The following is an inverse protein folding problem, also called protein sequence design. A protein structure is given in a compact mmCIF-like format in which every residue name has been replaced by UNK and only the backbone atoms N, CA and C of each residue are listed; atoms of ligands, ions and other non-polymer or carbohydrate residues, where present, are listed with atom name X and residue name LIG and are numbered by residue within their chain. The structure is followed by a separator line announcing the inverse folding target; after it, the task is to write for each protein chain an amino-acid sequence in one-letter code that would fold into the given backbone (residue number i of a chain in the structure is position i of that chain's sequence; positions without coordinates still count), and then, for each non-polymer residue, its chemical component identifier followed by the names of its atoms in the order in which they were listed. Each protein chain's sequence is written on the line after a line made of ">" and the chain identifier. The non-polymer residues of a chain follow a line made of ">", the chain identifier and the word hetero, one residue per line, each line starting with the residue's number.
data_IF_374710357079
#
_entry.id   IF_374710357079
#
_cell.length_a   1.000
_cell.length_b   1.000
_cell.length_c   1.000
_cell.angle_alpha   90.00
_cell.angle_beta   90.00
_cell.angle_gamma   90.00
#
_symmetry.space_group_name_H-M   'P 1'
#
loop_
_entity.id
_entity.type
_entity.pdbx_description
1 polymer ?
#
# COMPACT_ATOMS: atom_id res chain seq x y z
N UNK A 1 18.92 6.79 11.43
CA UNK A 1 18.10 5.84 11.14
C UNK A 1 18.08 5.28 10.12
N UNK A 2 18.78 3.97 9.67
CA UNK A 2 19.03 3.78 8.47
C UNK A 2 17.25 3.47 7.58
N UNK A 3 17.16 3.67 6.45
CA UNK A 3 16.01 2.93 5.95
C UNK A 3 16.63 2.37 4.37
N UNK A 4 16.14 1.22 4.00
CA UNK A 4 16.34 0.79 3.09
C UNK A 4 15.21 0.51 2.24
N UNK A 5 15.18 1.02 1.03
CA UNK A 5 13.96 1.05 0.13
C UNK A 5 14.08 -0.08 -0.99
N UNK A 6 13.39 -1.01 -0.96
CA UNK A 6 13.45 -2.29 -2.31
C UNK A 6 12.59 -2.23 -3.11
N UNK A 7 13.12 -1.90 -4.59
CA UNK A 7 11.92 -1.52 -5.32
C UNK A 7 12.42 -2.57 -6.62
N UNK A 8 11.56 -2.29 -7.51
CA UNK A 8 11.72 -3.64 -8.67
C UNK A 8 12.53 -3.30 -9.66
N UNK A 9 14.00 -4.36 -10.09
CA UNK A 9 14.80 -3.95 -11.24
C UNK A 9 14.03 -3.50 -12.37
N UNK A 10 13.46 -4.36 -12.78
CA UNK A 10 12.33 -3.79 -13.89
C UNK A 10 10.76 -4.11 -13.40
N UNK A 11 10.59 -2.31 -13.44
CA UNK A 11 9.50 -1.95 -12.85
C UNK A 11 8.30 -2.05 -13.39
N UNK A 12 6.88 -3.03 -13.05
CA UNK A 12 5.84 -3.40 -13.64
C UNK A 12 5.48 -1.70 -13.72
N UNK A 13 3.84 -1.92 -14.29
CA UNK A 13 3.16 -0.80 -14.37
C UNK A 13 2.79 -0.14 -13.21
N UNK A 14 2.91 -0.13 -12.27
CA UNK A 14 2.51 0.92 -10.87
C UNK A 14 3.60 0.66 -9.80
N UNK A 15 4.83 -0.05 -10.57
CA UNK A 15 6.22 -0.36 -9.57
C UNK A 15 7.48 0.96 -9.78
N UNK A 16 7.96 1.56 -8.84
CA UNK A 16 8.68 2.34 -9.33
C UNK A 16 10.16 1.75 -9.61
N UNK A 17 10.93 2.35 -10.39
CA UNK A 17 12.45 2.21 -10.96
C UNK A 17 13.17 2.96 -9.67
N UNK A 18 14.49 2.18 -9.65
CA UNK A 18 15.08 2.57 -8.44
C UNK A 18 15.59 4.18 -8.82
N UNK A 19 15.65 4.11 -10.21
CA UNK A 19 15.65 5.94 -10.46
C UNK A 19 14.70 7.34 -9.80
N UNK A 20 13.57 6.22 -10.09
CA UNK A 20 12.47 7.28 -10.00
C UNK A 20 12.06 7.23 -8.27
N UNK A 21 12.49 5.76 -7.36
CA UNK A 21 12.69 5.63 -6.23
C UNK A 21 13.98 7.14 -5.83
N UNK A 22 15.01 7.18 -5.88
CA UNK A 22 15.85 7.97 -5.76
C UNK A 22 15.43 9.28 -5.87
N UNK A 23 14.45 9.65 -7.13
CA UNK A 23 14.06 11.31 -7.47
C UNK A 23 13.03 11.60 -6.63
N UNK A 24 12.32 10.72 -6.36
CA UNK A 24 10.70 10.90 -5.79
C UNK A 24 10.22 10.49 -4.27
N UNK A 25 11.17 9.57 -4.09
CA UNK A 25 11.08 8.96 -2.50
C UNK A 25 11.85 9.31 -1.68
N UNK A 26 12.93 9.23 -1.76
CA UNK A 26 14.31 9.48 -0.81
C UNK A 26 14.30 11.02 -0.78
N UNK A 27 13.99 12.02 -1.33
CA UNK A 27 13.46 13.80 -0.87
C UNK A 27 12.58 13.29 -0.04
N UNK A 28 11.32 12.74 -0.41
CA UNK A 28 10.51 12.97 0.34
C UNK A 28 10.69 12.01 2.02
N UNK A 29 11.10 11.29 2.21
CA UNK A 29 11.41 10.44 3.12
C UNK A 29 12.88 11.01 4.18
N UNK A 30 13.78 11.91 3.30
CA UNK A 30 14.77 12.88 3.82
C UNK A 30 13.75 14.40 4.79
N UNK A 31 12.85 14.86 4.37
CA UNK A 31 12.07 15.62 4.46
C UNK A 31 11.65 15.36 6.06
N UNK A 32 11.01 14.37 6.12
CA UNK A 32 10.60 13.55 7.49
C UNK A 32 11.70 12.63 8.26
N UNK A 33 12.32 12.45 7.76
CA UNK A 33 13.37 12.13 8.37
C UNK A 33 15.16 12.32 7.64
N UNK A 34 15.29 13.47 8.47
CA UNK A 34 16.58 14.59 7.96
C UNK A 34 18.02 13.53 8.58
N UNK A 35 17.79 12.39 9.25
CA UNK A 35 19.06 11.66 9.92
C UNK A 35 18.67 10.62 9.16
N UNK A 36 17.96 10.06 8.48
CA UNK A 36 17.86 8.76 8.21
C UNK A 36 19.14 8.67 6.89
N UNK A 37 19.58 7.49 6.96
CA UNK A 37 20.23 7.17 5.39
C UNK A 37 19.84 5.96 5.06
N UNK A 38 19.35 6.82 3.65
CA UNK A 38 19.05 6.06 2.43
C UNK A 38 19.66 4.99 1.86
N UNK A 39 19.24 3.94 1.63
CA UNK A 39 19.45 2.86 0.73
C UNK A 39 18.39 2.49 0.01
N UNK A 40 18.59 2.78 -1.81
CA UNK A 40 17.50 2.28 -2.61
C UNK A 40 18.00 0.84 -3.48
N UNK A 41 17.18 0.05 -3.06
CA UNK A 41 17.90 -1.67 -3.65
C UNK A 41 16.98 -1.96 -4.70
N UNK A 42 17.85 -2.04 -6.03
CA UNK A 42 16.83 -3.04 -6.92
C UNK A 42 16.35 -4.73 -6.99
N UNK A 43 15.64 -4.84 -7.02
CA UNK A 43 15.04 -6.21 -6.93
C UNK A 43 15.25 -7.13 -8.31
N UNK A 44 16.33 -7.64 -8.64
CA UNK A 44 15.99 -8.61 -9.74
C UNK A 44 15.27 -9.70 -9.45
N UNK A 45 15.10 -10.37 -8.40
CA UNK A 45 13.73 -11.87 -7.81
C UNK A 45 14.05 -11.71 -6.11
N UNK A 46 12.97 -12.29 -6.13
CA UNK A 46 12.20 -12.35 -4.83
C UNK A 46 13.24 -12.81 -3.63
N UNK A 47 13.86 -12.05 -2.92
CA UNK A 47 14.37 -12.48 -1.70
C UNK A 47 14.36 -12.79 -0.56
N UNK A 48 14.58 -13.54 0.61
CA UNK A 48 14.05 -13.85 1.74
C UNK A 48 14.95 -12.68 2.50
N UNK A 49 14.00 -11.51 2.82
CA UNK A 49 14.43 -10.51 3.97
C UNK A 49 14.26 -11.13 5.19
N UNK A 50 16.05 -10.89 5.50
CA UNK A 50 16.41 -11.06 7.43
C UNK A 50 16.10 -9.95 7.43
N UNK A 51 15.06 -9.62 8.32
CA UNK A 51 14.72 -8.03 9.13
C UNK A 51 15.52 -7.41 9.79
N UNK A 52 16.50 -6.77 9.55
CA UNK A 52 17.43 -6.20 10.97
C UNK A 52 16.74 -5.23 11.73
N UNK A 53 16.66 -5.24 13.20
CA UNK A 53 16.42 -4.03 14.09
C UNK A 53 16.65 -3.24 13.59
N UNK A 54 17.97 -2.49 13.38
CA UNK A 54 18.60 -1.28 12.64
C UNK A 54 18.03 -0.44 11.85
N UNK A 55 17.90 -1.38 10.69
CA UNK A 55 17.36 -1.26 9.38
C UNK A 55 15.57 -1.06 9.43
N UNK A 56 14.90 -0.13 8.83
CA UNK A 56 13.87 -0.68 8.31
C UNK A 56 13.69 -0.60 6.82
N UNK A 57 13.13 -1.31 6.46
CA UNK A 57 13.05 -2.01 4.94
C UNK A 57 11.62 -1.70 4.90
N UNK A 58 11.26 -1.02 3.81
CA UNK A 58 10.52 -0.69 2.81
C UNK A 58 10.00 -1.26 1.34
N UNK A 59 9.20 -1.68 1.59
CA UNK A 59 8.76 -2.59 0.06
C UNK A 59 7.95 -1.47 -0.96
N UNK A 60 8.53 -1.45 -2.04
CA UNK A 60 7.40 -0.22 -3.28
C UNK A 60 7.71 -1.87 -4.24
N UNK A 61 7.66 -2.99 -4.49
CA UNK A 61 7.71 -3.75 -5.30
C UNK A 61 7.21 -5.42 -4.73
N UNK A 62 6.43 -5.82 -5.34
CA UNK A 62 6.07 -7.65 -5.48
C UNK A 62 7.51 -8.47 -4.32
N UNK A 63 7.11 -8.55 -3.13
CA UNK A 63 8.32 -9.28 -2.38
C UNK A 63 7.45 -10.96 -2.55
N UNK A 64 8.22 -12.00 -3.77
CA UNK A 64 7.61 -13.50 -3.88
C UNK A 64 8.00 -14.23 -2.95
N UNK A 65 8.84 -14.17 -1.46
CA UNK A 65 9.02 -14.96 -0.76
C UNK A 65 8.15 -15.11 0.11
N UNK A 66 7.32 -14.71 0.53
CA UNK A 66 5.64 -14.45 1.29
C UNK A 66 4.21 -15.42 0.69
N UNK A 67 4.35 -15.27 -0.61
CA UNK A 67 3.21 -16.31 -1.42
C UNK A 67 3.63 -16.08 -2.95
N UNK A 68 4.50 -16.72 -4.07
CA UNK A 68 4.51 -16.57 -5.53
C UNK A 68 3.06 -16.75 -5.78
N UNK A 69 1.46 -17.50 -5.14
CA UNK A 69 0.90 -17.61 -5.69
C UNK A 69 -0.10 -16.59 -5.36
N UNK A 70 -0.19 -15.78 -3.94
CA UNK A 70 -0.52 -14.97 -3.85
C UNK A 70 -1.06 -13.69 -4.61
N UNK A 71 -0.09 -13.04 -5.49
CA UNK A 71 0.17 -12.37 -6.45
C UNK A 71 -0.43 -12.51 -7.91
N UNK A 72 -0.48 -13.89 -8.38
CA UNK A 72 -1.25 -14.36 -9.17
C UNK A 72 -2.36 -14.47 -8.83
N UNK A 73 -3.48 -15.12 -7.91
CA UNK A 73 -4.65 -14.79 -7.36
C UNK A 73 -4.67 -13.46 -7.43
N UNK A 74 -4.27 -12.33 -6.72
CA UNK A 74 -4.71 -11.25 -6.83
C UNK A 74 -4.58 -10.60 -8.47
N UNK A 75 -3.81 -10.78 -9.12
CA UNK A 75 -4.14 -10.88 -10.57
C UNK A 75 -5.99 -10.87 -11.49
N UNK A 76 -5.96 -12.53 -10.93
CA UNK A 76 -7.11 -12.93 -10.98
C UNK A 76 -8.61 -12.68 -10.61
N UNK A 77 -8.93 -11.46 -9.71
CA UNK A 77 -9.78 -11.34 -9.20
C UNK A 77 -10.81 -11.10 -10.27
N UNK A 78 -10.71 -9.91 -11.33
CA UNK A 78 -12.07 -9.33 -11.52
C UNK A 78 -13.04 -10.07 -12.11
N UNK A 79 -12.79 -11.56 -12.95
CA UNK A 79 -14.05 -12.13 -13.68
C UNK A 79 -14.87 -12.62 -12.17
N UNK A 80 -14.07 -13.18 -10.80
CA UNK A 80 -15.04 -13.68 -9.67
C UNK A 80 -15.26 -11.62 -9.03
N UNK A 81 -15.40 -11.19 -9.35
CA UNK A 81 -15.67 -9.74 -8.86
C UNK A 81 -16.80 -9.26 -9.33
N UNK A 82 -16.61 -9.46 -10.89
CA UNK A 82 -17.89 -9.38 -11.47
C UNK A 82 -19.16 -10.02 -10.93
N UNK A 83 -18.48 -11.68 -10.28
CA UNK A 83 -19.71 -12.49 -10.63
C UNK A 83 -20.25 -12.12 -9.16
N UNK A 84 -19.90 -11.18 -8.67
CA UNK A 84 -20.01 -10.61 -7.07
C UNK A 84 -21.08 -9.20 -7.45
N UNK A 85 -21.59 -9.25 -8.52
CA UNK A 85 -22.68 -7.75 -8.84
C UNK A 85 -21.87 -6.75 -8.85
N UNK A 86 -20.30 -6.53 -8.57
CA UNK A 86 -19.25 -5.28 -8.33
C UNK A 86 -18.88 -5.03 -10.10
N UNK A 87 -19.18 -3.93 -10.32
CA UNK A 87 -18.81 -3.35 -11.56
C UNK A 87 -16.84 -3.38 -11.72
N UNK A 88 -16.46 -3.73 -12.72
CA UNK A 88 -15.29 -4.13 -13.07
C UNK A 88 -14.83 -3.28 -14.12
N UNK A 89 -13.51 -2.66 -13.96
CA UNK A 89 -12.75 -1.64 -15.12
C UNK A 89 -11.16 -1.41 -14.73
N UNK A 90 -10.85 0.05 -15.40
CA UNK A 90 -9.09 0.23 -15.50
C UNK A 90 -9.22 1.46 -15.74
N UNK A 91 -8.28 1.70 -14.57
CA UNK A 91 -7.80 3.69 -14.65
C UNK A 91 -8.65 4.00 -13.17
N UNK A 92 -8.14 3.49 -12.15
CA UNK A 92 -9.11 3.71 -11.17
C UNK A 92 -7.97 4.53 -10.23
N UNK A 93 -8.40 5.46 -9.85
CA UNK A 93 -7.42 6.16 -9.19
C UNK A 93 -7.17 6.61 -7.76
N UNK A 94 -8.21 5.68 -7.30
CA UNK A 94 -8.53 5.50 -5.55
C UNK A 94 -7.88 3.91 -5.80
N UNK A 95 -7.26 3.93 -3.90
CA UNK A 95 -6.64 3.03 -3.29
C UNK A 95 -6.96 3.32 -2.10
N UNK A 96 -7.86 2.26 -1.33
CA UNK A 96 -7.93 2.19 0.01
C UNK A 96 -7.13 0.98 0.84
N UNK A 97 -5.95 1.08 1.59
CA UNK A 97 -5.23 0.24 1.83
C UNK A 97 -5.67 -0.22 3.59
N UNK A 98 -5.14 -2.11 3.43
CA UNK A 98 -5.92 -2.84 4.37
C UNK A 98 -4.42 -3.52 5.10
N UNK A 99 -4.52 -3.50 6.19
CA UNK A 99 -3.83 -4.52 7.13
C UNK A 99 -4.45 -5.52 7.56
N UNK A 100 -4.63 -6.81 7.19
CA UNK A 100 -4.25 -8.02 7.30
C UNK A 100 -3.80 -8.26 8.62
N UNK A 101 -4.11 -8.71 10.15
CA UNK A 101 -3.70 -8.52 10.98
C UNK A 101 -4.23 -10.19 11.42
N UNK A 102 -3.74 -10.59 12.33
CA UNK A 102 -3.79 -12.09 13.32
C UNK A 102 -5.37 -11.75 13.74
N UNK A 103 -5.81 -10.34 14.28
CA UNK A 103 -7.16 -10.27 14.91
C UNK A 103 -8.15 -9.90 13.89
N UNK A 104 -7.84 -9.54 12.68
CA UNK A 104 -8.90 -9.10 11.64
C UNK A 104 -7.78 -8.00 10.65
N UNK A 105 -8.75 -7.54 10.03
CA UNK A 105 -8.40 -6.74 8.62
C UNK A 105 -8.98 -5.04 9.70
N UNK A 106 -7.67 -4.13 9.50
CA UNK A 106 -7.44 -2.83 9.48
C UNK A 106 -7.54 -2.27 8.40
N UNK A 107 -8.73 -1.15 8.34
CA UNK A 107 -8.81 -0.20 7.14
C UNK A 107 -7.89 1.00 7.46
N UNK A 108 -7.87 1.62 6.25
CA UNK A 108 -6.76 3.22 6.12
C UNK A 108 -7.89 3.68 5.44
N UNK A 109 -7.55 5.22 5.46
CA UNK A 109 -7.88 6.05 4.90
C UNK A 109 -7.93 5.92 3.23
N UNK A 110 -8.68 6.47 2.37
CA UNK A 110 -8.66 6.06 1.11
C UNK A 110 -7.79 6.89 0.46
N UNK A 111 -6.59 6.79 -0.45
CA UNK A 111 -5.53 7.18 -0.97
C UNK A 111 -6.28 7.71 -2.41
N UNK A 112 -5.98 8.93 -3.04
CA UNK A 112 -6.17 9.05 -4.85
C UNK A 112 -5.37 10.04 -5.18
N UNK A 113 -5.01 9.59 -6.31
CA UNK A 113 -4.30 10.15 -7.66
C UNK A 113 -4.91 11.33 -8.00
N UNK A 114 -4.97 12.73 -7.56
CA UNK A 114 -5.61 13.67 -8.32
C UNK A 114 -4.67 14.73 -8.53
N UNK A 115 -4.89 15.19 -10.05
CA UNK A 115 -3.90 15.94 -10.86
C UNK A 115 -2.56 15.50 -10.93
N UNK A 116 -2.16 14.24 -10.62
CA UNK A 116 -0.73 13.60 -10.71
C UNK A 116 -0.07 13.68 -9.61
N UNK A 117 -1.08 13.93 -8.38
CA UNK A 117 -0.26 13.77 -7.02
C UNK A 117 -1.44 13.12 -6.22
N UNK A 118 -0.83 11.91 -5.40
CA UNK A 118 -0.94 11.07 -4.58
C UNK A 118 -1.51 11.82 -3.20
N UNK A 119 -2.76 12.27 -3.06
CA UNK A 119 -3.26 12.63 -1.69
C UNK A 119 -4.20 11.42 -0.51
N UNK A 120 -3.51 11.62 0.60
CA UNK A 120 -4.41 11.20 1.73
C UNK A 120 -4.55 12.29 3.05
N UNK A 121 -6.23 12.07 3.34
CA UNK A 121 -7.22 11.03 2.79
C UNK A 121 -8.20 11.63 1.78
N UNK A 122 -8.59 11.05 1.00
CA UNK A 122 -9.53 11.36 -0.25
C UNK A 122 -11.12 11.01 0.67
N UNK A 123 -11.89 12.06 1.27
CA UNK A 123 -13.33 11.48 1.91
C UNK A 123 -14.21 11.30 0.54
N UNK A 124 -14.64 9.63 1.49
CA UNK A 124 -15.61 9.07 0.82
C UNK A 124 -16.96 9.80 1.87
N UNK A 125 -18.39 9.42 1.34
CA UNK A 125 -19.60 8.72 2.05
C UNK A 125 -19.49 7.30 2.75
N UNK A 126 -20.31 7.39 4.06
CA UNK A 126 -20.12 6.24 4.24
C UNK A 126 -20.32 4.92 4.12
N UNK A 127 -21.28 5.52 2.58
CA UNK A 127 -22.17 4.13 1.86
C UNK A 127 -20.80 3.49 1.35
N UNK A 128 -19.92 4.50 0.67
CA UNK A 128 -19.07 4.13 -0.34
C UNK A 128 -17.66 3.19 0.92
N UNK A 129 -17.27 3.69 2.14
CA UNK A 129 -16.50 3.21 2.93
C UNK A 129 -17.06 1.67 3.11
N UNK A 130 -18.69 1.29 3.42
CA UNK A 130 -18.87 -0.02 4.04
C UNK A 130 -18.64 -0.29 2.70
N UNK A 131 -19.34 0.13 1.86
CA UNK A 131 -18.89 -1.21 0.50
C UNK A 131 -17.71 -1.28 0.44
N UNK A 132 -16.44 -0.23 0.40
CA UNK A 132 -14.79 -0.91 0.17
C UNK A 132 -14.61 -1.61 1.06
N UNK A 133 -15.33 -1.26 2.24
CA UNK A 133 -14.50 -2.26 3.39
C UNK A 133 -15.22 -3.91 3.36
N UNK A 134 -16.55 -4.13 2.69
CA UNK A 134 -16.94 -5.29 2.49
C UNK A 134 -16.63 -6.16 1.25
N UNK A 135 -16.06 -5.03 0.44
CA UNK A 135 -15.50 -5.40 -0.68
C UNK A 135 -14.14 -6.17 -0.28
N UNK A 136 -13.01 -5.24 0.77
CA UNK A 136 -11.74 -5.65 0.69
C UNK A 136 -12.12 -6.97 1.64
N UNK A 137 -12.64 -6.84 2.98
CA UNK A 137 -12.82 -7.96 3.14
C UNK A 137 -13.15 -9.53 2.65
N UNK A 138 -14.16 -9.28 1.74
CA UNK A 138 -14.29 -10.67 0.86
C UNK A 138 -13.13 -11.03 0.07
N UNK A 139 -12.34 -10.02 -0.97
CA UNK A 139 -11.41 -10.08 -1.66
C UNK A 139 -10.53 -10.79 -0.20
N UNK A 140 -10.02 -10.38 1.13
CA UNK A 140 -8.86 -10.97 1.50
C UNK A 140 -9.38 -12.32 2.28
N UNK A 141 -10.61 -12.49 2.73
CA UNK A 141 -11.01 -13.80 2.85
C UNK A 141 -10.49 -14.86 1.74
N UNK A 142 -11.54 -14.48 0.25
CA UNK A 142 -10.87 -15.29 -1.30
C UNK A 142 -10.14 -15.74 -1.09
N UNK A 143 -8.41 -14.94 -1.28
CA UNK A 143 -7.58 -15.26 -1.45
C UNK A 143 -6.13 -15.70 0.06
N UNK A 144 -7.42 -15.65 1.06
CA UNK A 144 -6.91 -16.54 2.47
C UNK A 144 -5.24 -15.58 3.00
N UNK A 145 -5.71 -14.35 2.60
CA UNK A 145 -4.52 -13.26 2.67
C UNK A 145 -3.92 -13.64 4.12
N UNK A 146 -2.61 -14.05 4.29
CA UNK A 146 -1.71 -14.04 5.28
C UNK A 146 -1.85 -12.17 5.64
N UNK A 147 -0.67 -12.37 6.69
CA UNK A 147 -0.73 -11.16 7.70
C UNK A 147 0.19 -10.47 6.77
N UNK A 148 -0.18 -9.09 6.90
CA UNK A 148 0.00 -8.18 5.33
C UNK A 148 -0.51 -6.68 4.82
N UNK A 149 0.05 -6.00 4.07
CA UNK A 149 -0.80 -4.37 4.03
C UNK A 149 -0.88 -4.92 2.10
N UNK A 150 -1.96 -4.65 2.35
CA UNK A 150 -2.99 -4.89 1.04
C UNK A 150 -3.60 -3.47 0.59
N UNK A 151 -3.79 -3.25 -0.99
CA UNK A 151 -4.13 -2.15 -1.27
C UNK A 151 -5.30 -2.43 -2.58
N UNK A 152 -6.57 -2.17 -2.08
CA UNK A 152 -7.60 -2.17 -2.65
C UNK A 152 -7.48 -1.00 -4.12
N UNK A 153 -7.09 -1.21 -5.47
CA UNK A 153 -7.61 -0.24 -6.08
C UNK A 153 -8.50 -0.29 -7.01
N UNK A 154 -9.30 0.43 -7.25
CA UNK A 154 -10.93 1.40 -7.63
C UNK A 154 -11.11 2.31 -8.29
N UNK A 155 -12.09 2.56 -9.16
CA UNK A 155 -12.89 3.82 -9.38
C UNK A 155 -14.19 3.65 -8.63
N UNK A 156 -14.67 5.21 -8.85
CA UNK A 156 -16.24 5.38 -8.44
C UNK A 156 -16.85 5.75 -9.25
N UNK A 157 -18.02 6.05 -10.15
CA UNK A 157 -19.08 6.63 -10.85
C UNK A 157 -20.57 6.56 -10.34
N UNK A 158 -20.72 7.45 -9.48
CA UNK A 158 -22.06 6.67 -8.21
C UNK A 158 -21.67 5.05 -7.43
N UNK A 159 -20.88 4.28 -7.80
CA UNK A 159 -20.97 3.19 -7.00
C UNK A 159 -19.13 2.58 -7.40
N UNK A 160 -18.84 1.97 -6.67
CA UNK A 160 -17.74 1.07 -6.44
C UNK A 160 -17.31 0.35 -7.80
N UNK A 161 -16.27 0.39 -8.58
CA UNK A 161 -15.59 0.52 -9.57
C UNK A 161 -14.42 -0.57 -9.19
N UNK A 162 -14.47 -2.02 -9.22
CA UNK A 162 -13.14 -2.92 -8.71
C UNK A 162 -12.20 -2.80 -10.24
N UNK A 163 -10.68 -2.24 -9.28
CA UNK A 163 -10.18 -3.02 -10.71
C UNK A 163 -8.81 -3.97 -10.16
N UNK A 164 -8.30 -3.88 -8.71
CA UNK A 164 -7.10 -4.49 -8.70
C UNK A 164 -7.03 -5.04 -7.16
N UNK A 165 -6.11 -5.67 -5.93
CA UNK A 165 -5.85 -5.76 -5.03
C UNK A 165 -4.30 -6.08 -5.30
N UNK A 166 -3.50 -4.82 -4.80
CA UNK A 166 -2.21 -5.69 -4.74
C UNK A 166 -1.51 -6.26 -3.42
N UNK A 167 -0.87 -6.99 -2.97
CA UNK A 167 -0.47 -7.75 -1.85
C UNK A 167 0.57 -6.79 -1.26
N UNK A 168 0.92 -6.28 -1.82
CA UNK A 168 2.08 -4.81 -1.05
C UNK A 168 1.57 -3.54 -1.18
N UNK A 169 2.31 -2.52 -0.22
CA UNK A 169 2.62 -1.18 -0.73
C UNK A 169 2.46 -0.58 -2.06
N UNK A 170 2.24 -0.24 -2.72
CA UNK A 170 2.19 0.54 -4.15
C UNK A 170 2.90 1.79 -4.12
N UNK A 171 3.22 2.89 -5.16
CA UNK A 171 3.24 4.35 -5.12
C UNK A 171 2.50 5.13 -4.46
N UNK A 172 1.11 4.65 -4.13
CA UNK A 172 0.17 5.37 -3.53
C UNK A 172 0.37 5.64 -2.20
N UNK A 173 1.48 4.45 -1.13
CA UNK A 173 1.76 4.49 0.10
C UNK A 173 2.44 5.77 0.33
N UNK A 174 2.92 6.71 -0.71
CA UNK A 174 3.93 7.61 -0.19
C UNK A 174 3.52 8.67 0.49
N UNK A 175 1.83 8.93 0.20
CA UNK A 175 0.98 9.59 0.39
C UNK A 175 0.80 9.68 1.68
N UNK A 176 1.00 8.90 2.83
CA UNK A 176 1.06 8.48 4.42
C UNK A 176 2.16 8.64 5.14
N UNK A 177 3.59 9.00 4.21
CA UNK A 177 4.57 9.85 4.85
C UNK A 177 4.57 10.85 5.35
N UNK A 178 4.70 11.27 6.75
CA UNK A 178 4.45 12.51 7.10
C UNK A 178 3.25 12.64 7.59
N UNK A 179 2.34 12.10 7.61
CA UNK A 179 1.09 12.11 7.61
C UNK A 179 0.18 11.24 7.89
N UNK A 180 0.68 9.77 8.41
CA UNK A 180 0.16 8.90 8.61
C UNK A 180 0.84 8.44 9.71
N UNK A 181 0.86 8.21 11.27
CA UNK A 181 1.22 7.45 12.12
C UNK A 181 1.03 5.89 12.16
N UNK A 182 1.30 4.65 12.20
CA UNK A 182 2.53 3.98 11.14
C UNK A 182 2.50 4.77 9.61
N UNK A 183 3.00 5.47 9.11
CA UNK A 183 3.07 5.59 7.40
C UNK A 183 2.87 3.83 6.90
N UNK A 184 2.37 3.49 5.92
CA UNK A 184 1.75 2.00 5.19
C UNK A 184 3.43 1.68 5.04
N UNK A 185 3.87 2.27 4.55
CA UNK A 185 5.49 1.32 4.34
C UNK A 185 6.22 0.63 5.89
N UNK A 186 5.83 1.63 7.19
CA UNK A 186 5.93 1.17 8.41
C UNK A 186 5.30 0.29 8.34
N UNK A 187 4.22 0.34 8.47
CA UNK A 187 2.89 -0.44 8.85
C UNK A 187 3.39 -1.65 7.73
N UNK A 188 3.59 -2.18 6.62
CA UNK A 188 4.13 -3.02 5.83
C UNK A 188 5.06 -3.68 6.77
N UNK A 189 5.82 -3.13 6.78
CA UNK A 189 7.37 -3.69 7.72
C UNK A 189 7.00 -4.29 9.03
N UNK A 190 6.23 -3.97 10.06
CA UNK A 190 5.45 -3.99 10.93
C UNK A 190 4.69 -5.47 10.95
N UNK A 191 4.11 -5.71 9.94
CA UNK A 191 3.42 -6.99 9.79
C UNK A 191 4.27 -8.04 9.21
N UNK A 192 5.28 -8.15 8.32
CA UNK A 192 6.72 -8.66 7.97
C UNK A 192 7.58 -9.00 9.30
N UNK A 193 7.48 -8.31 10.34
CA UNK A 193 8.28 -8.98 11.43
C UNK A 193 7.18 -9.36 12.17
N UNK A 194 5.90 -9.82 11.92
CA UNK A 194 5.00 -10.15 13.49
C UNK A 194 4.83 -9.11 14.27
N UNK A 195 5.66 -7.69 14.22
CA UNK A 195 5.11 -6.64 15.06
C UNK A 195 3.43 -6.32 15.11
N UNK A 196 2.84 -6.15 16.44
CA UNK A 196 1.17 -6.03 16.11
C UNK A 196 1.34 -4.07 15.63
N UNK A 197 0.30 -4.32 14.60
CA UNK A 197 -0.04 -3.24 14.30
C UNK A 197 -1.36 -3.14 15.06
N UNK A 198 -1.52 -1.98 16.02
CA UNK A 198 -2.71 -1.83 16.64
C UNK A 198 -3.51 -0.54 16.14
N UNK A 199 -3.10 0.31 15.37
CA UNK A 199 -3.80 1.34 15.11
C UNK A 199 -3.09 1.95 13.63
N UNK A 200 -3.94 2.87 12.99
CA UNK A 200 -3.37 3.39 11.84
C UNK A 200 -3.97 5.04 12.20
N UNK A 201 -2.91 5.85 12.75
CA UNK A 201 -3.71 7.04 12.74
C UNK A 201 -2.96 8.30 12.01
N UNK A 202 -3.95 8.91 11.30
CA UNK A 202 -4.29 10.61 10.99
C UNK A 202 -3.84 11.74 11.76
N UNK A 203 -3.06 12.11 12.73
CA UNK A 203 -3.12 12.85 13.27
C UNK A 203 -3.90 14.56 12.85
N UNK A 204 -4.21 15.11 13.77
CA UNK A 204 -5.83 16.53 13.69
C UNK A 204 -4.67 17.28 12.51
N UNK A 205 -5.28 17.93 11.88
CA UNK A 205 -5.27 18.63 10.30
C UNK A 205 -3.82 19.35 10.36
N UNK A 206 -4.03 19.88 12.11
CA UNK A 206 -2.66 21.19 12.37
C UNK A 206 -1.57 20.50 12.21
N UNK A 207 -1.11 19.73 12.15
CA UNK A 207 0.03 18.96 12.46
C UNK A 207 0.64 18.34 11.74
N UNK A 208 0.17 18.00 10.26
CA UNK A 208 0.39 17.43 9.22
C UNK A 208 1.21 18.56 7.90
N UNK A 209 2.67 18.22 8.04
CA UNK A 209 3.20 18.78 7.01
C UNK A 209 2.46 18.99 5.79
N UNK A 210 2.44 20.00 5.09
CA UNK A 210 2.05 19.89 3.41
C UNK A 210 3.02 19.70 2.84
N UNK A 211 3.22 18.33 2.07
CA UNK A 211 4.14 18.18 0.78
C UNK A 211 3.38 18.99 -0.03
N UNK A 212 3.57 20.18 -0.72
CA UNK A 212 3.58 21.17 -1.30
C UNK A 212 4.72 20.49 -2.91
#
# INVERSE_FOLDING_TARGET
>A
MKIRIWCAAQPREAELSADQVVTQVVPLLQQCQDSAEIAVCPLEAPIAIAPQPQILDYSLTHWAPLAPDLWQQCQSLTALVSQWGIRTGTGGLYQLPLAQTAKGTLFGEIMGCLEGTWQLPIHASDRQRQTLYALGRRLLDHVQAPVGCYFLQFGWQGEVIFERLWPFPTVAALASIGVQTPDWLTAHYQCLRGIPLRDVRIPARDTVPRLE
#
